data_IF_209636184254
#
_entry.id   IF_209636184254
#
_cell.length_a   1.000
_cell.length_b   1.000
_cell.length_c   1.000
_cell.angle_alpha   90.00
_cell.angle_beta   90.00
_cell.angle_gamma   90.00
#
_symmetry.space_group_name_H-M   'P 1'
#
loop_
_entity.id
_entity.type
_entity.pdbx_description
1 polymer ?
#
# COMPACT_ATOMS: atom_id res chain seq x y z
N UNK A 1 -22.97 -9.07 -33.19
CA UNK A 1 -21.39 -8.96 -32.71
C UNK A 1 -20.62 -8.59 -31.45
N UNK A 2 -20.77 -9.29 -30.88
CA UNK A 2 -20.28 -8.66 -28.95
C UNK A 2 -19.13 -8.50 -28.81
N UNK A 3 -19.05 -6.98 -28.75
CA UNK A 3 -17.88 -6.50 -27.84
C UNK A 3 -17.64 -6.71 -26.33
N UNK A 4 -17.14 -7.28 -26.35
CA UNK A 4 -16.37 -7.85 -24.91
C UNK A 4 -15.19 -6.83 -24.41
N UNK A 5 -15.63 -5.94 -23.92
CA UNK A 5 -15.25 -4.99 -22.90
C UNK A 5 -13.88 -5.97 -22.36
N UNK A 6 -12.81 -6.28 -22.49
CA UNK A 6 -11.71 -6.66 -21.32
C UNK A 6 -11.18 -5.73 -20.86
N UNK A 7 -11.92 -5.79 -19.66
CA UNK A 7 -10.85 -4.47 -18.71
C UNK A 7 -9.64 -5.04 -18.31
N UNK A 8 -8.72 -4.74 -18.64
CA UNK A 8 -7.03 -5.09 -17.63
C UNK A 8 -7.02 -4.94 -16.38
N UNK A 9 -6.25 -5.81 -15.84
CA UNK A 9 -6.62 -5.52 -14.30
C UNK A 9 -5.93 -4.42 -13.44
N UNK A 10 -5.06 -3.61 -14.58
CA UNK A 10 -4.14 -2.76 -14.11
C UNK A 10 -4.99 -1.29 -14.10
N UNK A 11 -6.04 -1.41 -14.96
CA UNK A 11 -7.17 -0.35 -14.74
C UNK A 11 -8.34 -0.06 -13.46
N UNK A 12 -7.42 -0.98 -13.12
CA UNK A 12 -8.89 -1.56 -11.61
C UNK A 12 -8.82 -0.54 -10.33
N UNK A 13 -7.42 -0.58 -10.16
CA UNK A 13 -7.20 0.20 -8.85
C UNK A 13 -8.00 1.59 -8.51
N UNK A 14 -8.40 1.99 -9.57
CA UNK A 14 -9.32 4.04 -9.15
C UNK A 14 -10.71 4.20 -9.85
N UNK A 15 -10.95 2.89 -10.39
CA UNK A 15 -12.41 2.28 -10.86
C UNK A 15 -12.76 1.42 -10.58
N UNK A 16 -12.29 0.40 -10.24
CA UNK A 16 -12.33 -1.00 -9.45
C UNK A 16 -13.70 -0.92 -7.79
N UNK A 17 -13.34 0.27 -7.47
CA UNK A 17 -14.12 0.43 -6.44
C UNK A 17 -15.66 0.49 -6.75
N UNK A 18 -15.84 0.25 -7.41
CA UNK A 18 -17.38 0.22 -7.97
C UNK A 18 -18.15 -0.44 -8.60
N UNK A 19 -17.48 -1.31 -9.58
CA UNK A 19 -18.05 -2.21 -10.52
C UNK A 19 -17.65 -4.12 -10.49
N UNK A 20 -17.08 -4.08 -9.55
CA UNK A 20 -16.65 -5.91 -9.52
C UNK A 20 -17.22 -6.29 -8.33
N UNK A 21 -18.28 -5.91 -8.00
CA UNK A 21 -19.31 -7.22 -7.29
C UNK A 21 -19.37 -8.36 -7.85
N UNK A 22 -18.66 -9.23 -7.53
CA UNK A 22 -18.29 -10.85 -7.25
C UNK A 22 -19.76 -11.10 -6.60
N UNK A 23 -20.10 -10.34 -5.52
CA UNK A 23 -21.08 -10.60 -4.48
C UNK A 23 -22.41 -10.58 -4.89
N UNK A 24 -22.98 -11.13 -3.91
CA UNK A 24 -24.69 -11.61 -4.18
C UNK A 24 -25.57 -10.53 -3.98
N UNK A 25 -25.80 -9.70 -4.85
CA UNK A 25 -26.59 -8.68 -5.15
C UNK A 25 -28.05 -9.13 -3.90
N UNK A 26 -28.14 -8.56 -3.12
CA UNK A 26 -29.49 -8.49 -1.69
C UNK A 26 -30.36 -7.34 -2.73
N UNK A 27 -30.08 -5.94 -2.49
CA UNK A 27 -30.82 -5.12 -3.78
C UNK A 27 -29.98 -4.70 -4.88
N UNK A 28 -31.03 -4.35 -5.55
CA UNK A 28 -30.85 -3.73 -6.72
C UNK A 28 -31.64 -3.06 -7.65
N UNK A 29 -31.41 -1.26 -7.33
CA UNK A 29 -33.24 -1.07 -7.70
C UNK A 29 -32.33 0.63 -8.36
N UNK A 30 -33.14 1.19 -9.06
CA UNK A 30 -32.85 2.49 -9.34
C UNK A 30 -32.52 3.15 -8.50
N UNK A 31 -33.34 3.22 -7.26
CA UNK A 31 -32.49 3.96 -6.37
C UNK A 31 -31.71 3.75 -5.24
N UNK A 32 -31.13 2.50 -5.62
CA UNK A 32 -29.65 2.06 -4.74
C UNK A 32 -29.48 0.61 -4.69
N UNK A 33 -28.75 0.42 -4.01
CA UNK A 33 -27.92 -1.42 -4.52
C UNK A 33 -27.35 -1.85 -2.68
N UNK A 34 -27.45 -2.96 -2.58
CA UNK A 34 -26.77 -3.67 -1.38
C UNK A 34 -26.40 -4.78 -2.16
N UNK A 35 -25.12 -5.13 -1.60
CA UNK A 35 -24.49 -6.32 -1.96
C UNK A 35 -22.91 -6.80 -0.56
N UNK A 36 -23.45 -8.14 -0.80
CA UNK A 36 -22.47 -9.23 -0.24
C UNK A 36 -21.47 -9.38 -0.60
N UNK A 37 -20.74 -9.89 -0.83
CA UNK A 37 -19.12 -10.32 -1.49
C UNK A 37 -18.18 -10.98 -0.80
N UNK A 38 -16.69 -11.25 -0.77
CA UNK A 38 -15.88 -11.23 -0.21
C UNK A 38 -14.49 -11.83 -0.97
N UNK A 39 -13.64 -12.38 -0.25
CA UNK A 39 -12.71 -13.14 -1.23
C UNK A 39 -12.07 -14.17 0.31
N UNK A 40 -11.46 -15.27 0.29
CA UNK A 40 -10.80 -16.03 0.93
C UNK A 40 -9.04 -16.54 0.26
N UNK A 41 -8.43 -16.38 1.20
CA UNK A 41 -7.00 -16.38 0.77
C UNK A 41 -6.21 -17.14 1.57
N UNK A 42 -5.49 -18.84 1.15
CA UNK A 42 -4.92 -19.32 1.99
C UNK A 42 -3.39 -19.51 1.34
N UNK A 43 -2.25 -19.02 2.23
CA UNK A 43 -1.11 -18.93 1.61
C UNK A 43 -0.50 -20.06 2.19
N UNK A 44 0.73 -20.95 1.24
CA UNK A 44 1.60 -21.84 1.75
C UNK A 44 2.69 -20.94 1.47
N UNK A 45 3.88 -20.46 2.49
CA UNK A 45 4.95 -19.82 2.88
C UNK A 45 6.19 -20.35 2.17
N UNK A 46 7.11 -20.02 2.04
CA UNK A 46 8.77 -20.60 2.33
C UNK A 46 9.08 -19.56 2.68
N UNK A 47 10.32 -19.01 3.19
CA UNK A 47 10.86 -17.67 3.45
C UNK A 47 12.72 -18.87 4.13
N UNK A 48 13.67 -18.17 3.61
CA UNK A 48 14.98 -18.18 3.77
C UNK A 48 15.30 -16.98 4.09
N UNK A 49 15.42 -16.55 5.45
CA UNK A 49 16.65 -15.52 6.01
C UNK A 49 17.41 -15.60 6.06
N UNK A 50 19.20 -14.90 6.36
CA UNK A 50 20.29 -15.18 6.12
C UNK A 50 20.56 -14.96 7.84
N UNK A 51 19.66 -13.63 8.22
CA UNK A 51 19.71 -12.97 9.61
C UNK A 51 19.16 -13.87 10.80
N UNK A 52 18.64 -14.77 10.61
CA UNK A 52 17.98 -15.54 11.49
C UNK A 52 19.54 -16.61 12.36
N UNK A 53 19.54 -16.62 13.65
CA UNK A 53 20.78 -17.13 14.07
C UNK A 53 20.64 -18.21 14.18
N UNK A 54 20.18 -19.01 13.12
CA UNK A 54 20.17 -20.32 13.08
C UNK A 54 20.28 -20.97 11.74
N UNK A 55 20.31 -20.12 10.56
CA UNK A 55 20.03 -20.03 9.20
C UNK A 55 18.66 -21.37 8.65
N UNK A 56 17.68 -21.30 9.39
CA UNK A 56 16.61 -22.13 9.42
C UNK A 56 15.72 -21.49 7.99
N UNK A 57 15.68 -21.98 7.50
CA UNK A 57 14.46 -22.08 6.06
C UNK A 57 12.94 -21.96 7.10
N UNK A 58 11.82 -21.34 7.05
CA UNK A 58 10.95 -21.29 7.53
C UNK A 58 9.32 -21.73 6.59
N UNK A 59 8.73 -22.95 6.60
CA UNK A 59 7.40 -23.03 6.17
C UNK A 59 6.17 -22.80 7.18
N UNK A 60 5.60 -21.55 6.72
CA UNK A 60 4.33 -21.45 7.34
C UNK A 60 3.13 -21.53 6.64
N UNK A 61 1.80 -21.46 6.62
CA UNK A 61 0.72 -21.72 6.60
C UNK A 61 -0.19 -20.40 7.22
N UNK A 62 -0.95 -19.22 6.04
CA UNK A 62 -1.67 -18.36 7.04
C UNK A 62 -2.71 -18.20 6.03
N UNK A 63 -3.71 -16.89 5.94
CA UNK A 63 -4.94 -16.48 5.15
C UNK A 63 -5.91 -16.05 6.05
N UNK A 64 -6.81 -15.36 4.81
CA UNK A 64 -7.93 -15.24 5.68
C UNK A 64 -9.11 -15.44 4.87
N UNK A 65 -10.47 -15.07 5.39
CA UNK A 65 -12.04 -14.69 4.68
C UNK A 65 -12.14 -13.18 5.17
N UNK A 66 -12.43 -12.68 4.06
CA UNK A 66 -12.54 -11.23 4.01
C UNK A 66 -13.96 -11.37 3.69
N UNK A 67 -14.70 -10.32 4.15
CA UNK A 67 -16.49 -10.34 3.71
C UNK A 67 -16.12 -9.25 3.95
N UNK A 68 -17.14 -8.81 2.32
CA UNK A 68 -17.21 -7.25 2.23
C UNK A 68 -19.32 -7.35 2.30
N UNK A 69 -19.46 -6.48 2.93
CA UNK A 69 -20.48 -5.39 2.90
C UNK A 69 -20.57 -4.40 2.18
N UNK A 70 -21.46 -4.27 1.08
CA UNK A 70 -21.07 -2.50 0.38
C UNK A 70 -22.39 -2.24 0.06
N UNK A 71 -23.09 -0.97 0.49
CA UNK A 71 -24.40 -0.18 -0.14
C UNK A 71 -23.93 1.36 -0.76
N UNK A 72 -25.04 1.23 -1.79
CA UNK A 72 -25.47 2.82 -2.13
C UNK A 72 -26.81 3.25 -2.04
N UNK A 73 -26.96 4.31 -1.86
CA UNK A 73 -28.46 4.77 -2.01
C UNK A 73 -28.14 5.91 -3.26
N UNK A 74 -29.11 6.31 -4.09
CA UNK A 74 -28.80 7.83 -5.29
C UNK A 74 -29.97 8.50 -5.23
N UNK A 75 -30.10 9.49 -5.65
CA UNK A 75 -31.03 10.51 -6.05
C UNK A 75 -31.43 10.93 -7.38
N UNK A 76 -32.24 11.11 -7.74
CA UNK A 76 -33.04 11.30 -9.57
C UNK A 76 -31.37 12.38 -10.00
N UNK A 77 -30.89 12.92 -9.15
CA UNK A 77 -30.05 14.13 -9.39
C UNK A 77 -28.84 13.54 -9.92
N UNK A 78 -28.58 12.34 -9.15
CA UNK A 78 -27.28 11.56 -9.47
C UNK A 78 -26.24 11.79 -8.08
N UNK A 79 -26.50 12.75 -6.87
CA UNK A 79 -26.24 12.32 -5.86
C UNK A 79 -26.33 10.92 -5.07
N UNK A 80 -25.33 10.89 -4.45
CA UNK A 80 -25.41 8.99 -3.83
C UNK A 80 -24.57 9.13 -2.23
N UNK A 81 -25.21 8.55 -1.31
CA UNK A 81 -24.30 8.17 -0.42
C UNK A 81 -24.34 6.63 0.01
N UNK A 82 -23.14 6.16 0.03
CA UNK A 82 -22.28 4.54 -0.09
C UNK A 82 -21.70 4.37 1.64
N UNK A 83 -21.82 3.03 1.77
CA UNK A 83 -20.84 2.62 3.11
C UNK A 83 -20.13 1.54 2.09
N UNK A 84 -19.33 0.79 2.78
CA UNK A 84 -18.34 0.00 2.92
C UNK A 84 -17.80 -0.70 4.22
N UNK A 85 -17.94 -2.23 4.38
CA UNK A 85 -17.26 -2.75 5.85
C UNK A 85 -17.15 -3.95 4.87
N UNK A 86 -15.28 -4.83 5.48
CA UNK A 86 -14.89 -5.57 5.46
C UNK A 86 -14.03 -6.11 6.59
N UNK A 87 -15.12 -6.75 7.30
CA UNK A 87 -14.45 -7.38 8.59
C UNK A 87 -13.54 -8.72 8.08
N UNK A 88 -12.71 -9.05 8.60
CA UNK A 88 -11.38 -9.95 7.90
C UNK A 88 -11.36 -11.02 9.33
N UNK A 89 -11.42 -12.11 8.93
CA UNK A 89 -11.74 -13.13 9.83
C UNK A 89 -9.82 -13.77 9.37
N UNK A 90 -8.75 -13.92 10.60
CA UNK A 90 -7.30 -14.71 9.68
C UNK A 90 -7.92 -15.84 10.23
N UNK A 91 -6.72 -16.83 9.83
CA UNK A 91 -6.86 -18.36 9.84
C UNK A 91 -6.37 -18.61 11.10
N UNK A 92 -5.57 -17.54 11.80
CA UNK A 92 -4.86 -17.45 13.44
C UNK A 92 -5.56 -17.50 14.24
N UNK A 93 -6.83 -16.90 13.97
CA UNK A 93 -7.89 -16.48 14.76
C UNK A 93 -8.08 -15.30 15.44
N UNK A 94 -7.22 -14.57 14.82
CA UNK A 94 -7.53 -12.91 14.79
C UNK A 94 -8.56 -12.35 14.20
N UNK A 95 -9.22 -11.71 14.34
CA UNK A 95 -10.14 -10.70 13.87
C UNK A 95 -9.90 -9.40 13.07
N UNK A 96 -10.04 -9.05 12.32
CA UNK A 96 -9.08 -7.32 11.85
C UNK A 96 -10.57 -6.69 10.80
N UNK A 97 -10.16 -5.72 10.17
CA UNK A 97 -11.04 -4.83 9.74
C UNK A 97 -10.17 -4.29 8.54
N UNK A 98 -10.59 -4.82 7.23
CA UNK A 98 -9.77 -3.71 6.13
C UNK A 98 -10.11 -2.33 5.84
N UNK A 99 -11.60 -2.62 4.57
CA UNK A 99 -11.89 -1.35 4.64
C UNK A 99 -13.58 -1.04 5.94
N UNK A 100 -13.55 0.01 6.33
CA UNK A 100 -14.67 0.48 6.65
C UNK A 100 -14.86 2.28 6.53
N UNK A 101 -15.86 2.42 4.95
CA UNK A 101 -15.80 4.17 5.46
C UNK A 101 -17.07 4.00 4.90
N UNK A 102 -17.25 5.54 5.13
CA UNK A 102 -18.58 6.22 4.65
C UNK A 102 -18.07 6.78 3.43
N UNK A 103 -19.20 7.43 2.45
CA UNK A 103 -18.77 7.90 1.35
C UNK A 103 -19.54 8.58 0.83
N UNK A 104 -19.99 10.03 -0.04
CA UNK A 104 -20.80 10.97 -0.67
C UNK A 104 -20.05 11.22 -1.23
N UNK A 105 -21.55 11.32 -3.01
CA UNK A 105 -20.90 12.46 -3.57
C UNK A 105 -21.80 12.68 -5.16
N UNK A 106 -21.42 13.09 -5.87
CA UNK A 106 -22.59 12.70 -7.34
C UNK A 106 -21.73 11.58 -8.03
N UNK A 107 -22.27 10.83 -8.75
CA UNK A 107 -21.55 9.70 -9.94
C UNK A 107 -21.13 10.48 -10.58
N UNK A 108 -19.99 9.90 -11.37
CA UNK A 108 -19.40 10.81 -12.73
C UNK A 108 -18.80 12.14 -12.01
N UNK A 109 -18.26 12.40 -10.87
CA UNK A 109 -18.09 13.33 -10.50
C UNK A 109 -17.07 14.13 -9.35
N UNK A 110 -17.60 13.83 -8.31
CA UNK A 110 -16.85 14.45 -6.76
C UNK A 110 -17.26 13.07 -6.37
N UNK A 111 -15.76 13.19 -4.67
CA UNK A 111 -16.51 12.11 -3.52
C UNK A 111 -15.94 12.87 -2.58
N UNK A 112 -16.72 12.70 -1.43
CA UNK A 112 -16.06 12.96 -0.14
C UNK A 112 -16.18 11.63 0.57
N UNK A 113 -14.74 10.86 1.16
CA UNK A 113 -14.84 9.85 1.59
C UNK A 113 -14.13 9.59 3.32
N UNK A 114 -14.85 9.13 3.96
CA UNK A 114 -14.32 9.40 5.15
C UNK A 114 -14.40 7.97 6.40
N UNK A 115 -13.22 7.26 6.95
CA UNK A 115 -13.15 6.26 7.41
C UNK A 115 -11.67 5.00 7.18
N UNK A 116 -11.49 4.34 7.46
CA UNK A 116 -10.83 3.31 6.33
C UNK A 116 -10.70 2.91 5.44
N UNK A 117 -9.60 3.42 4.44
CA UNK A 117 -9.72 2.83 3.08
C UNK A 117 -7.91 3.21 2.70
N UNK A 118 -8.36 2.07 1.37
CA UNK A 118 -7.38 2.94 0.37
C UNK A 118 -7.05 4.40 -0.19
N UNK A 119 -6.02 4.85 -0.68
CA UNK A 119 -6.18 6.17 -1.78
C UNK A 119 -5.90 5.54 -2.95
N UNK A 120 -5.69 6.68 -3.34
CA UNK A 120 -5.04 6.26 -4.90
C UNK A 120 -3.68 5.91 -4.97
N UNK A 121 -3.30 4.67 -5.42
CA UNK A 121 -2.26 3.85 -5.20
C UNK A 121 -1.06 4.70 -6.08
N UNK A 122 -0.04 4.91 -5.28
CA UNK A 122 1.48 5.65 -6.03
C UNK A 122 2.36 4.79 -6.41
N UNK A 123 2.30 3.59 -6.21
CA UNK A 123 3.36 2.66 -5.93
C UNK A 123 2.76 1.30 -6.35
N UNK A 124 2.36 1.09 -7.77
CA UNK A 124 1.78 -0.03 -7.71
C UNK A 124 2.25 -1.37 -8.08
N UNK A 125 2.57 -2.58 -7.83
CA UNK A 125 3.57 -3.57 -7.85
C UNK A 125 3.41 -4.18 -8.48
N UNK A 126 2.47 -4.48 -9.68
CA UNK A 126 1.56 -5.28 -10.12
C UNK A 126 1.06 -6.60 -9.69
N UNK A 127 1.01 -7.72 -10.43
CA UNK A 127 1.12 -8.91 -9.98
C UNK A 127 2.11 -9.33 -9.22
N UNK A 128 1.83 -8.33 -7.59
CA UNK A 128 2.81 -9.48 -6.27
C UNK A 128 1.91 -9.96 -5.47
N UNK A 129 2.28 -11.37 -4.96
CA UNK A 129 2.05 -12.80 -4.44
C UNK A 129 2.39 -12.45 -3.07
N UNK A 130 4.03 -12.18 -3.06
CA UNK A 130 4.47 -12.02 -2.05
C UNK A 130 5.67 -11.07 -1.72
N UNK A 131 5.80 -10.01 -1.10
CA UNK A 131 6.65 -9.03 -1.30
C UNK A 131 6.63 -8.30 0.28
N UNK A 132 7.41 -9.19 0.95
CA UNK A 132 7.62 -9.03 2.25
C UNK A 132 8.28 -7.50 2.72
N UNK A 133 9.45 -7.40 2.50
CA UNK A 133 10.56 -6.14 2.47
C UNK A 133 10.50 -4.93 2.05
N UNK A 134 9.33 -4.77 1.08
CA UNK A 134 8.58 -3.44 0.44
C UNK A 134 8.06 -3.18 1.63
N UNK A 135 8.03 -1.69 2.01
CA UNK A 135 7.36 -0.94 3.14
C UNK A 135 6.20 -0.08 2.38
N UNK A 136 4.82 -0.90 2.82
CA UNK A 136 3.79 -0.53 1.75
C UNK A 136 3.02 0.59 1.74
N UNK A 137 3.20 1.25 2.49
CA UNK A 137 2.96 2.93 2.24
C UNK A 137 3.65 3.70 3.55
N UNK A 138 3.68 4.69 3.73
CA UNK A 138 4.00 6.15 4.33
C UNK A 138 3.93 6.05 5.57
N UNK A 139 2.62 5.23 5.80
CA UNK A 139 2.72 4.51 7.38
C UNK A 139 3.18 3.90 8.36
N UNK A 140 4.23 2.63 7.11
CA UNK A 140 5.04 1.57 7.66
C UNK A 140 6.29 2.53 7.49
N UNK A 141 6.84 3.16 7.99
CA UNK A 141 8.54 3.40 7.88
C UNK A 141 9.41 2.30 7.64
N UNK A 142 8.99 1.52 8.49
CA UNK A 142 10.25 0.33 8.30
C UNK A 142 9.39 -1.16 8.07
N UNK A 143 9.76 -2.17 7.13
CA UNK A 143 9.08 -3.07 7.14
C UNK A 143 9.71 -4.25 7.80
N UNK A 144 9.43 -4.99 9.27
CA UNK A 144 9.67 -5.83 9.59
C UNK A 144 11.26 -5.79 10.41
N UNK A 145 11.50 -4.03 10.53
CA UNK A 145 12.59 -3.61 11.88
C UNK A 145 13.72 -3.91 10.67
N UNK A 146 14.03 -4.42 9.96
CA UNK A 146 15.36 -4.61 8.88
C UNK A 146 15.57 -3.89 7.77
N UNK A 147 14.52 -3.60 6.41
CA UNK A 147 14.62 -3.02 5.40
C UNK A 147 13.68 -1.59 5.56
N UNK A 148 13.48 -0.98 4.67
CA UNK A 148 12.87 0.06 4.49
C UNK A 148 12.54 0.62 3.25
N UNK A 149 11.29 0.71 2.91
CA UNK A 149 10.89 1.12 1.85
C UNK A 149 9.99 2.06 1.10
N UNK A 150 10.32 3.23 0.78
CA UNK A 150 9.24 4.04 1.09
C UNK A 150 8.82 4.41 0.06
N UNK A 151 7.48 3.93 -0.48
CA UNK A 151 6.56 3.96 -1.89
C UNK A 151 5.18 5.23 -1.67
N UNK A 152 4.80 5.85 -1.03
CA UNK A 152 3.87 6.93 -1.03
C UNK A 152 2.87 6.41 -1.34
N UNK A 153 2.54 5.02 -1.60
CA UNK A 153 1.73 3.97 -1.39
C UNK A 153 0.01 4.59 -1.13
N UNK A 154 -1.18 4.10 -1.26
CA UNK A 154 -2.49 4.16 -0.67
C UNK A 154 -2.99 4.05 0.51
N UNK A 155 -2.45 3.16 1.39
CA UNK A 155 -3.08 2.73 2.48
C UNK A 155 -2.41 3.46 3.69
N UNK A 156 -2.89 4.99 3.82
CA UNK A 156 -2.62 6.11 4.96
C UNK A 156 -3.24 5.99 6.14
N UNK A 157 -4.81 5.73 6.10
CA UNK A 157 -5.25 5.55 7.03
C UNK A 157 -5.63 4.40 7.43
N UNK A 158 -5.18 3.15 7.03
CA UNK A 158 -5.45 1.53 7.84
C UNK A 158 -5.24 1.22 8.87
N UNK A 159 -3.55 1.84 9.37
CA UNK A 159 -3.20 1.37 10.28
C UNK A 159 -3.68 2.01 11.37
N UNK A 160 -4.73 3.32 11.42
CA UNK A 160 -4.63 4.28 12.86
C UNK A 160 -6.09 4.39 11.86
N UNK A 161 -6.99 6.22 13.29
CA UNK A 161 -7.81 6.65 13.11
C UNK A 161 -8.61 7.02 12.35
N UNK A 162 -8.23 6.43 10.94
CA UNK A 162 -8.94 6.64 9.72
C UNK A 162 -8.05 7.88 8.93
N UNK A 163 -8.95 8.56 7.62
CA UNK A 163 -8.76 9.44 6.86
C UNK A 163 -9.84 9.91 6.31
N UNK A 164 -9.70 11.00 6.11
CA UNK A 164 -11.09 12.04 4.99
C UNK A 164 -10.37 12.30 3.65
N UNK A 165 -10.98 12.43 2.64
CA UNK A 165 -10.59 12.43 0.96
C UNK A 165 -12.04 12.89 0.49
N UNK A 166 -11.03 14.22 0.05
CA UNK A 166 -11.75 14.26 -1.28
C UNK A 166 -11.52 14.08 -2.58
N UNK A 167 -12.37 13.46 -3.87
CA UNK A 167 -11.48 13.32 -4.85
C UNK A 167 -12.67 13.85 -6.07
N UNK A 168 -11.65 14.32 -7.37
CA UNK A 168 -12.55 14.34 -8.35
C UNK A 168 -12.03 14.00 -9.76
N UNK A 169 -13.12 13.45 -10.59
CA UNK A 169 -12.23 13.73 -12.29
C UNK A 169 -13.00 14.33 -12.95
N UNK A 170 -12.38 15.26 -13.89
CA UNK A 170 -12.43 16.21 -15.16
C UNK A 170 -11.90 15.27 -16.60
N UNK A 171 -12.90 14.72 -17.18
CA UNK A 171 -12.48 13.93 -18.46
C UNK A 171 -11.09 13.20 -18.12
N UNK A 172 -9.69 13.08 -18.71
CA UNK A 172 -9.02 12.38 -17.98
C UNK A 172 -7.83 12.58 -17.28
N UNK A 173 -8.54 14.16 -16.22
CA UNK A 173 -7.70 14.32 -14.80
C UNK A 173 -8.59 14.01 -13.82
N UNK A 174 -7.75 12.75 -12.83
CA UNK A 174 -8.21 12.56 -11.72
C UNK A 174 -7.51 13.42 -10.75
N UNK A 175 -8.28 14.24 -9.80
CA UNK A 175 -7.55 14.35 -8.69
C UNK A 175 -8.14 14.40 -7.20
N UNK A 176 -7.20 13.90 -6.22
CA UNK A 176 -7.71 13.47 -4.76
C UNK A 176 -6.37 14.88 -3.43
N UNK A 177 -7.20 14.62 -2.56
CA UNK A 177 -6.37 15.13 -1.31
C UNK A 177 -6.83 14.44 -0.44
N UNK A 178 -6.09 13.65 0.33
CA UNK A 178 -6.52 12.90 1.46
C UNK A 178 -6.02 13.48 2.88
N UNK A 179 -6.84 13.47 4.08
CA UNK A 179 -6.25 14.46 5.27
C UNK A 179 -6.24 13.31 6.03
N UNK A 180 -5.79 13.28 7.19
CA UNK A 180 -5.27 12.55 8.39
C UNK A 180 -4.97 13.77 9.73
N UNK A 181 -6.05 13.42 10.72
CA UNK A 181 -6.05 14.50 11.59
C UNK A 181 -5.99 14.06 13.23
N UNK A 182 -4.94 14.18 14.04
CA UNK A 182 -5.11 13.53 15.42
C UNK A 182 -4.09 13.13 15.43
N UNK A 183 -3.61 12.11 16.89
CA UNK A 183 -2.32 11.34 16.66
C UNK A 183 -1.83 10.30 16.01
N UNK A 184 -1.05 10.76 15.41
CA UNK A 184 -0.11 10.01 14.23
C UNK A 184 1.52 9.93 14.43
N UNK A 185 1.51 9.76 15.88
CA UNK A 185 2.93 9.15 16.09
C UNK A 185 3.55 7.89 15.69
N UNK A 186 2.88 6.82 15.41
CA UNK A 186 2.58 5.88 14.75
C UNK A 186 3.71 5.83 13.10
N UNK A 187 3.11 6.97 12.77
CA UNK A 187 3.74 7.06 11.20
C UNK A 187 4.80 7.66 11.59
N UNK A 188 5.66 8.22 12.25
CA UNK A 188 6.99 8.92 12.49
C UNK A 188 7.78 8.33 13.53
N UNK A 189 7.66 6.78 14.23
CA UNK A 189 8.58 6.28 15.06
C UNK A 189 9.22 5.47 14.43
N UNK A 190 9.52 5.23 13.40
CA UNK A 190 10.76 4.90 13.04
C UNK A 190 10.78 3.18 12.95
N UNK A 191 9.64 2.64 13.37
CA UNK A 191 9.32 1.27 13.39
C UNK A 191 9.74 0.52 14.59
N UNK A 192 10.12 1.62 15.72
CA UNK A 192 10.49 1.47 17.01
C UNK A 192 9.22 1.81 18.16
N UNK A 193 8.34 1.85 18.36
CA UNK A 193 7.60 1.59 18.97
C UNK A 193 7.57 3.23 20.04
N UNK A 194 7.68 4.50 20.13
CA UNK A 194 7.48 5.20 20.62
C UNK A 194 8.86 5.48 20.88
N UNK A 195 9.93 5.62 19.47
CA UNK A 195 11.27 6.17 19.11
C UNK A 195 11.51 6.72 18.08
N UNK A 196 12.71 6.92 17.47
CA UNK A 196 12.95 8.10 16.37
C UNK A 196 14.71 7.75 16.47
N UNK A 197 15.34 7.34 15.71
CA UNK A 197 16.63 7.23 15.69
C UNK A 197 17.57 7.34 16.75
N UNK A 198 16.78 6.41 17.46
CA UNK A 198 17.22 5.54 19.17
C UNK A 198 16.46 6.87 20.01
N UNK A 199 16.13 7.74 19.89
CA UNK A 199 15.64 8.63 20.91
C UNK A 199 14.62 8.56 21.47
N UNK A 200 13.78 8.92 22.67
CA UNK A 200 12.10 8.68 23.04
C UNK A 200 11.72 9.70 22.30
N UNK A 201 10.31 9.50 21.57
CA UNK A 201 9.23 10.53 21.63
C UNK A 201 8.88 11.37 22.82
N UNK A 202 8.96 12.65 23.17
CA UNK A 202 8.63 13.15 24.17
C UNK A 202 7.28 13.89 24.34
N UNK A 203 7.11 14.33 23.22
CA UNK A 203 5.88 15.03 22.89
C UNK A 203 5.10 14.42 21.73
N UNK A 204 3.86 14.10 22.00
CA UNK A 204 2.91 14.16 20.86
C UNK A 204 1.56 15.01 21.27
N UNK A 205 1.09 15.70 19.77
CA UNK A 205 0.20 16.16 19.67
C UNK A 205 -0.74 16.30 18.18
N UNK A 206 -1.71 16.46 18.48
CA UNK A 206 -2.21 15.65 16.79
C UNK A 206 -1.78 16.58 15.41
N UNK A 207 -1.56 15.52 14.76
CA UNK A 207 -0.89 16.43 13.82
C UNK A 207 -2.24 16.44 12.57
N UNK A 208 -1.82 16.72 11.29
CA UNK A 208 -2.37 17.19 10.02
C UNK A 208 -1.80 16.85 8.84
N UNK A 209 -1.84 15.43 8.53
CA UNK A 209 -0.95 15.43 7.22
C UNK A 209 -1.75 14.98 6.35
N UNK A 210 -1.69 15.94 5.20
CA UNK A 210 -2.17 15.80 3.87
C UNK A 210 -1.61 15.01 2.74
N UNK A 211 -2.14 14.55 1.77
CA UNK A 211 -1.77 14.11 0.43
C UNK A 211 -2.79 14.45 -0.72
N UNK A 212 -2.51 15.38 -1.49
CA UNK A 212 -2.55 15.39 -2.66
C UNK A 212 -2.25 14.98 -3.62
N UNK A 213 -3.02 14.12 -4.64
CA UNK A 213 -2.75 13.62 -5.89
C UNK A 213 -3.23 14.21 -6.92
N UNK A 214 -2.44 14.08 -8.20
CA UNK A 214 -3.18 14.27 -9.66
C UNK A 214 -2.45 13.29 -10.20
N UNK A 215 -3.24 12.97 -11.24
CA UNK A 215 -3.38 11.54 -12.18
C UNK A 215 -4.31 12.23 -13.51
N UNK A 216 -3.47 11.69 -14.86
CA UNK A 216 -4.21 11.96 -16.18
C UNK A 216 -3.57 10.78 -16.76
N UNK A 217 -4.55 10.61 -17.68
CA UNK A 217 -4.77 9.55 -18.93
C UNK A 217 -4.55 9.96 -20.16
N UNK A 218 -4.05 9.37 -20.88
CA UNK A 218 -3.67 10.10 -22.00
C UNK A 218 -3.19 8.33 -22.60
N UNK A 219 -4.38 8.10 -23.36
CA UNK A 219 -4.88 6.98 -23.95
C UNK A 219 -4.35 5.74 -23.38
N UNK A 220 -3.44 4.81 -23.82
CA UNK A 220 -2.34 3.43 -23.17
C UNK A 220 -1.74 3.72 -21.83
N UNK A 221 -1.35 5.78 -21.86
CA UNK A 221 -0.44 6.16 -20.77
C UNK A 221 -1.17 6.84 -19.75
N UNK A 222 -0.81 6.78 -18.37
CA UNK A 222 -1.21 7.18 -16.95
C UNK A 222 -0.33 7.46 -16.72
N UNK A 223 -0.18 8.87 -16.04
CA UNK A 223 0.86 9.20 -15.18
C UNK A 223 0.29 9.40 -13.82
N UNK A 224 1.17 9.74 -12.50
CA UNK A 224 0.72 10.32 -11.55
C UNK A 224 1.57 10.68 -10.62
N UNK A 225 1.25 12.07 -9.67
CA UNK A 225 1.90 12.65 -9.24
C UNK A 225 1.87 13.18 -7.58
N UNK A 226 2.06 12.75 -6.47
CA UNK A 226 1.93 12.91 -5.32
C UNK A 226 2.41 13.92 -4.33
N UNK A 227 2.27 14.27 -3.16
CA UNK A 227 3.16 14.66 -2.14
C UNK A 227 2.30 14.34 -1.04
N UNK A 228 2.76 14.04 0.27
CA UNK A 228 2.82 14.03 1.11
C UNK A 228 3.38 14.90 2.21
N UNK A 229 2.44 15.66 3.28
CA UNK A 229 3.53 16.11 4.43
C UNK A 229 2.64 16.33 5.65
N UNK A 230 3.00 16.54 6.58
CA UNK A 230 2.15 16.80 8.09
C UNK A 230 2.65 18.76 7.87
N UNK A 231 1.32 19.25 8.35
CA UNK A 231 0.85 20.96 8.60
C UNK A 231 0.93 21.43 9.63
N UNK A 232 1.50 20.68 10.76
CA UNK A 232 1.33 21.36 12.17
C UNK A 232 2.84 20.79 12.78
N UNK A 233 3.38 22.09 12.91
CA UNK A 233 4.53 22.12 13.46
C UNK A 233 4.74 21.92 14.75
N UNK A 234 5.86 21.07 15.40
CA UNK A 234 6.26 20.58 16.74
C UNK A 234 4.93 19.50 17.02
N UNK A 235 4.31 18.69 16.23
CA UNK A 235 3.34 17.92 16.40
C UNK A 235 3.79 16.46 17.05
N UNK A 236 5.22 15.86 16.47
CA UNK A 236 5.88 14.90 17.39
C UNK A 236 7.21 15.43 17.37
N UNK A 237 7.30 15.46 19.20
CA UNK A 237 9.19 15.51 18.85
C UNK A 237 9.87 14.59 20.01
N UNK A 238 11.25 14.69 19.42
CA UNK A 238 12.04 13.66 20.07
C UNK A 238 13.44 14.72 20.62
N UNK A 239 13.60 14.38 21.69
CA UNK A 239 14.48 14.96 21.95
C UNK A 239 14.78 16.53 21.77
N UNK A 240 13.70 17.11 21.96
CA UNK A 240 13.83 18.64 21.25
C UNK A 240 13.47 19.09 19.73
N UNK A 241 13.26 17.80 18.77
CA UNK A 241 13.72 17.91 17.67
C UNK A 241 12.26 17.49 17.22
N UNK A 242 11.72 18.36 16.03
CA UNK A 242 10.36 17.96 15.41
C UNK A 242 10.77 17.12 14.57
N UNK A 243 9.89 15.72 14.66
CA UNK A 243 10.46 14.52 13.81
C UNK A 243 9.17 14.56 12.67
N UNK A 244 8.40 15.73 12.62
CA UNK A 244 6.72 15.22 12.23
C UNK A 244 7.30 16.46 11.32
N UNK A 245 8.46 17.11 10.74
CA UNK A 245 8.95 17.78 9.89
C UNK A 245 9.69 17.23 8.61
N UNK A 246 8.28 16.37 8.17
CA UNK A 246 9.13 15.44 6.67
C UNK A 246 8.14 15.35 5.49
N UNK A 247 8.37 15.53 4.55
CA UNK A 247 7.96 15.33 3.13
C UNK A 247 8.09 14.75 1.95
N UNK A 248 6.70 13.75 1.71
CA UNK A 248 6.82 12.40 0.89
C UNK A 248 6.81 12.91 -0.43
N UNK A 249 7.12 12.37 -1.76
CA UNK A 249 6.87 13.06 -2.70
C UNK A 249 6.59 11.45 -3.84
N UNK A 250 5.60 11.01 -4.72
CA UNK A 250 5.49 10.36 -5.95
C UNK A 250 5.22 10.79 -6.80
N UNK A 251 5.95 9.83 -7.79
CA UNK A 251 5.57 9.62 -9.43
C UNK A 251 5.18 8.78 -10.10
N UNK A 252 5.07 8.40 -11.01
CA UNK A 252 4.36 6.77 -11.01
C UNK A 252 3.82 6.85 -12.63
N UNK A 253 4.26 6.65 -13.40
CA UNK A 253 3.84 6.00 -14.94
C UNK A 253 3.64 4.73 -15.07
N UNK A 254 2.31 4.49 -15.97
CA UNK A 254 1.80 3.30 -16.08
C UNK A 254 1.42 2.84 -17.78
N UNK A 255 1.49 2.40 -18.24
CA UNK A 255 1.53 1.67 -19.66
C UNK A 255 0.25 0.27 -20.28
N UNK A 256 -0.41 0.35 -20.25
CA UNK A 256 -1.25 -0.68 -20.80
C UNK A 256 -2.05 -0.82 -22.25
N UNK A 257 -1.35 -1.86 -23.01
CA UNK A 257 -1.78 -2.14 -24.19
C UNK A 257 -1.75 -3.87 -24.46
N UNK A 258 -2.80 -4.16 -24.92
CA UNK A 258 -3.02 -5.39 -25.42
C UNK A 258 -3.32 -6.33 -23.73
N UNK A 259 -2.28 -7.30 -24.16
CA UNK A 259 -2.17 -8.07 -22.82
C UNK A 259 -0.76 -7.58 -22.01
N UNK A 260 -0.55 -6.89 -21.89
CA UNK A 260 0.54 -6.27 -21.35
C UNK A 260 0.65 -4.86 -20.49
N UNK A 261 0.78 -4.95 -19.29
CA UNK A 261 0.65 -3.60 -18.53
C UNK A 261 2.40 -3.25 -17.79
N UNK A 262 2.90 -2.21 -17.46
CA UNK A 262 3.97 -1.84 -17.23
C UNK A 262 3.85 -0.88 -16.20
N UNK A 263 4.25 -0.90 -15.11
CA UNK A 263 4.45 0.51 -14.06
C UNK A 263 6.10 0.83 -13.89
N UNK A 264 6.24 1.71 -13.88
CA UNK A 264 7.65 2.70 -13.00
C UNK A 264 7.22 3.86 -12.14
N UNK A 265 7.75 3.58 -11.11
CA UNK A 265 7.28 4.33 -10.14
C UNK A 265 8.50 4.87 -8.91
N UNK A 266 8.45 5.96 -8.52
CA UNK A 266 10.08 6.52 -7.80
C UNK A 266 8.80 7.40 -6.43
N UNK A 267 9.28 7.03 -5.84
CA UNK A 267 9.21 7.57 -4.23
C UNK A 267 10.21 8.50 -3.21
N UNK A 268 10.21 9.77 -2.90
CA UNK A 268 11.03 10.44 -2.21
C UNK A 268 10.82 10.81 -0.83
N UNK A 269 11.06 10.74 0.09
CA UNK A 269 10.97 11.67 1.45
C UNK A 269 12.11 11.91 1.95
N UNK A 270 12.14 13.12 2.43
CA UNK A 270 12.97 14.47 3.15
C UNK A 270 12.53 14.12 4.53
N UNK A 271 13.04 14.23 5.22
CA UNK A 271 12.92 13.43 7.27
C UNK A 271 13.86 14.22 7.69
N UNK A 272 13.62 14.17 9.12
CA UNK A 272 14.99 14.48 10.09
C UNK A 272 16.22 13.56 9.98
N UNK A 273 16.92 13.93 9.59
CA UNK A 273 18.35 13.15 9.83
C UNK A 273 17.91 11.76 8.73
N UNK A 274 17.44 11.64 7.69
CA UNK A 274 16.97 10.70 7.22
C UNK A 274 16.43 11.08 5.47
N UNK A 275 16.81 10.54 4.61
CA UNK A 275 16.35 10.83 3.18
C UNK A 275 15.71 9.51 2.54
N UNK A 276 14.81 8.81 2.37
CA UNK A 276 14.89 7.63 1.07
C UNK A 276 14.17 8.12 0.02
N UNK A 277 14.73 6.98 -1.18
CA UNK A 277 14.36 6.76 -2.30
C UNK A 277 14.15 5.80 -2.81
N UNK A 278 12.96 5.58 -3.27
CA UNK A 278 12.68 4.28 -4.13
C UNK A 278 12.80 4.55 -5.19
N UNK A 279 12.87 3.29 -6.12
CA UNK A 279 12.38 3.17 -7.72
C UNK A 279 11.90 1.87 -7.62
N UNK A 280 11.00 1.31 -8.88
CA UNK A 280 10.05 0.10 -9.08
C UNK A 280 10.25 0.38 -10.26
N UNK A 281 10.01 -0.62 -10.78
CA UNK A 281 9.64 -1.32 -12.33
C UNK A 281 8.92 -2.70 -12.49
N UNK A 282 7.62 -2.69 -12.71
CA UNK A 282 7.42 -4.02 -12.92
C UNK A 282 6.36 -3.84 -14.92
N UNK A 283 6.33 -5.65 -15.03
CA UNK A 283 5.32 -5.49 -16.33
C UNK A 283 4.53 -7.33 -15.76
N UNK A 284 3.33 -7.15 -16.57
CA UNK A 284 2.40 -8.00 -16.33
C UNK A 284 2.35 -8.05 -17.86
N UNK A 285 2.63 -9.72 -18.15
CA UNK A 285 1.76 -10.01 -19.48
C UNK A 285 1.35 -11.70 -19.02
N UNK A 286 -0.59 -11.47 -20.01
CA UNK A 286 -1.05 -12.41 -19.39
C UNK A 286 -1.13 -12.39 -18.02
N UNK A 287 -0.64 -13.44 -17.74
CA UNK A 287 -0.85 -14.35 -15.94
C UNK A 287 0.66 -14.14 -15.33
N UNK A 288 1.71 -13.73 -16.43
CA UNK A 288 2.87 -13.68 -15.70
C UNK A 288 3.32 -12.41 -15.03
N UNK A 289 4.09 -12.06 -14.05
CA UNK A 289 4.30 -11.08 -13.15
C UNK A 289 5.68 -10.56 -13.04
N UNK A 290 6.54 -9.86 -13.20
CA UNK A 290 8.26 -9.76 -13.02
C UNK A 290 8.07 -8.12 -12.60
N UNK A 291 9.00 -7.95 -11.68
CA UNK A 291 9.21 -6.83 -11.02
C UNK A 291 10.40 -6.42 -10.66
N UNK A 292 11.06 -5.47 -9.86
CA UNK A 292 12.29 -4.96 -9.34
C UNK A 292 12.15 -3.46 -8.50
N UNK A 293 11.99 -3.53 -7.33
CA UNK A 293 12.32 -2.31 -6.25
C UNK A 293 14.18 -2.18 -5.80
N UNK A 294 13.86 -1.14 -5.71
CA UNK A 294 15.39 -0.31 -5.34
C UNK A 294 15.03 0.55 -4.39
N UNK A 295 15.48 0.36 -3.25
CA UNK A 295 15.49 1.50 -2.05
C UNK A 295 16.86 2.09 -1.69
N UNK A 296 17.18 3.05 -1.41
CA UNK A 296 18.02 3.77 -0.57
C UNK A 296 17.90 4.44 0.55
N UNK A 297 18.01 4.33 1.15
CA UNK A 297 18.02 5.04 2.69
C UNK A 297 19.30 5.49 3.72
N UNK A 298 19.36 6.84 2.92
CA UNK A 298 20.40 7.82 3.60
C UNK A 298 20.45 8.32 5.11
N UNK A 299 21.44 7.93 6.00
CA UNK A 299 20.89 8.60 7.44
C UNK A 299 22.10 9.11 7.62
N UNK A 300 21.54 10.03 8.21
CA UNK A 300 22.88 11.39 9.23
C UNK A 300 22.34 11.53 10.93
N UNK A 301 23.69 12.34 11.45
CA UNK A 301 23.27 11.88 12.52
C UNK A 301 23.36 13.72 13.19
N UNK A 302 23.21 14.50 12.36
CA UNK A 302 22.85 15.90 12.47
C UNK A 302 22.67 16.45 14.10
N UNK A 303 21.16 15.86 13.97
CA UNK A 303 20.25 15.97 15.32
C UNK A 303 20.31 14.74 16.15
N UNK A 304 20.67 14.03 15.63
CA UNK A 304 20.31 12.57 16.40
C UNK A 304 21.87 12.34 16.49
N UNK A 305 23.01 12.76 17.14
CA UNK A 305 24.33 12.65 17.22
C UNK A 305 24.69 10.66 17.93
N UNK A 306 23.37 10.23 18.28
CA UNK A 306 23.80 8.63 18.79
C UNK A 306 23.77 8.08 17.71
N UNK A 307 22.56 8.38 16.69
CA UNK A 307 22.00 7.76 15.35
C UNK A 307 23.75 7.16 14.61
N UNK A 308 23.59 5.49 13.59
CA UNK A 308 24.18 5.47 12.73
C UNK A 308 24.08 6.17 11.71
N UNK A 309 25.59 6.85 10.71
CA UNK A 309 25.88 7.35 9.43
C UNK A 309 25.75 6.61 8.71
N UNK A 310 24.99 6.64 7.16
CA UNK A 310 25.46 5.66 6.09
C UNK A 310 24.42 5.58 5.58
N UNK A 311 24.37 4.83 4.66
CA UNK A 311 23.36 4.56 3.94
C UNK A 311 22.90 2.76 3.82
N UNK A 312 21.65 2.83 3.39
CA UNK A 312 21.07 0.91 4.07
C UNK A 312 20.65 1.17 2.12
N UNK A 313 21.02 0.33 1.45
CA UNK A 313 20.01 -0.29 0.13
C UNK A 313 19.58 -1.42 0.53
N UNK A 314 17.99 -0.97 -0.31
CA UNK A 314 17.67 -2.57 -0.29
C UNK A 314 16.89 -2.88 -1.66
N UNK A 315 17.12 -3.98 -2.27
CA UNK A 315 17.03 -4.33 -3.38
C UNK A 315 15.98 -5.48 -3.40
N UNK A 316 15.29 -5.61 -4.13
CA UNK A 316 13.61 -6.75 -4.22
C UNK A 316 13.87 -7.35 -5.91
N UNK A 317 13.91 -8.31 -6.12
CA UNK A 317 13.37 -9.10 -7.35
C UNK A 317 12.46 -9.86 -6.89
N UNK A 318 11.06 -9.80 -7.57
CA UNK A 318 10.09 -10.73 -7.58
C UNK A 318 9.41 -11.26 -9.17
N UNK A 319 8.89 -12.53 -8.76
CA UNK A 319 8.07 -12.72 -10.10
C UNK A 319 6.91 -13.82 -9.36
N UNK A 320 5.75 -13.57 -10.15
CA UNK A 320 4.44 -14.39 -9.77
C UNK A 320 4.35 -14.81 -11.26
N UNK A 321 3.10 -15.64 -11.12
CA UNK A 321 2.16 -16.33 -11.84
C UNK A 321 0.57 -16.72 -11.61
N UNK A 322 -0.18 -16.57 -12.02
CA UNK A 322 -1.60 -16.68 -11.66
C UNK A 322 -2.61 -17.67 -12.76
N UNK A 323 -2.94 -18.99 -12.08
CA UNK A 323 -3.39 -19.87 -12.73
C UNK A 323 -5.30 -19.31 -12.61
N UNK A 324 -5.96 -19.04 -13.67
CA UNK A 324 -7.04 -18.59 -13.20
C UNK A 324 -8.36 -19.46 -13.15
N UNK A 325 -8.93 -19.22 -12.92
CA UNK A 325 -10.29 -20.81 -13.21
C UNK A 325 -10.18 -21.56 -12.98
N UNK A 326 -9.24 -22.13 -12.06
CA UNK A 326 -8.89 -23.56 -11.80
C UNK A 326 -10.10 -24.10 -11.73
N UNK A 327 -9.68 -25.31 -12.48
CA UNK A 327 -11.21 -26.61 -12.07
C UNK A 327 -12.42 -26.17 -12.61
N UNK A 328 -12.24 -24.83 -13.26
CA UNK A 328 -13.34 -23.76 -14.02
C UNK A 328 -14.09 -23.68 -13.38
N UNK A 329 -13.54 -23.64 -12.41
CA UNK A 329 -14.71 -22.46 -11.22
C UNK A 329 -14.13 -21.12 -11.41
N UNK A 330 -15.20 -20.14 -11.71
CA UNK A 330 -14.93 -18.86 -12.14
C UNK A 330 -14.03 -17.96 -10.77
N UNK A 331 -13.20 -17.07 -11.11
CA UNK A 331 -13.02 -16.70 -10.10
C UNK A 331 -12.26 -17.38 -8.66
N UNK A 332 -11.93 -18.66 -8.95
CA UNK A 332 -10.89 -19.51 -8.16
C UNK A 332 -9.29 -19.99 -9.34
N UNK A 333 -8.42 -18.96 -8.41
CA UNK A 333 -7.09 -18.45 -8.73
C UNK A 333 -6.22 -19.54 -7.83
N UNK A 334 -5.27 -19.78 -8.40
CA UNK A 334 -4.02 -20.44 -7.86
C UNK A 334 -2.61 -19.22 -8.22
N UNK A 335 -2.14 -18.85 -6.65
CA UNK A 335 -0.96 -17.36 -7.56
C UNK A 335 -0.27 -17.86 -6.66
N UNK A 336 1.03 -18.13 -8.26
CA UNK A 336 2.59 -18.27 -7.39
C UNK A 336 3.29 -17.01 -7.35
N UNK A 337 4.22 -17.20 -6.42
CA UNK A 337 5.06 -15.88 -5.96
C UNK A 337 6.22 -16.07 -5.81
N UNK A 338 7.26 -15.33 -6.34
CA UNK A 338 8.68 -15.85 -5.37
C UNK A 338 9.56 -14.38 -5.62
N UNK A 339 9.69 -14.16 -4.35
CA UNK A 339 10.92 -12.99 -4.18
C UNK A 339 12.64 -12.97 -3.34
N UNK A 340 13.51 -12.13 -3.81
CA UNK A 340 14.56 -12.15 -3.79
C UNK A 340 15.11 -10.79 -3.20
N UNK A 341 15.42 -10.56 -1.88
CA UNK A 341 15.52 -9.35 -1.37
C UNK A 341 17.02 -9.36 -1.35
N UNK A 342 17.69 -8.46 -1.29
CA UNK A 342 19.32 -7.79 -0.87
C UNK A 342 19.30 -6.96 0.23
N UNK A 343 19.77 -6.52 1.10
CA UNK A 343 19.98 -5.42 1.92
C UNK A 343 21.52 -5.51 2.14
N UNK A 344 22.31 -4.12 1.60
CA UNK A 344 23.50 -3.34 2.11
C UNK A 344 23.19 -2.54 2.58
N UNK A 345 23.83 -2.96 4.11
CA UNK A 345 24.15 -1.75 5.15
C UNK A 345 25.33 -1.66 5.25
N UNK A 346 25.36 -0.09 5.13
CA UNK A 346 26.93 0.52 5.15
C UNK A 346 26.53 1.87 6.18
N UNK A 347 26.05 1.43 7.13
CA UNK A 347 25.80 2.51 8.40
C UNK A 347 27.26 2.40 9.23
N UNK A 348 27.85 3.37 10.11
CA UNK A 348 28.81 3.41 10.47
C UNK A 348 28.47 2.62 11.62
N UNK A 349 29.49 1.86 12.80
CA UNK A 349 28.59 0.73 13.53
C UNK A 349 28.56 1.77 14.63
N UNK A 350 27.23 2.28 15.01
CA UNK A 350 26.96 2.50 16.02
C UNK A 350 25.83 1.70 16.71
N UNK A 351 25.32 2.01 17.91
CA UNK A 351 24.75 0.55 19.18
C UNK A 351 23.71 0.41 18.47
N UNK A 352 22.98 0.87 17.78
CA UNK A 352 21.51 0.44 16.98
C UNK A 352 21.53 0.02 15.63
N UNK A 353 22.52 -0.19 14.77
CA UNK A 353 22.69 -0.45 13.32
C UNK A 353 22.29 -1.79 13.64
N UNK A 354 22.76 -2.88 14.17
CA UNK A 354 21.66 -4.31 14.22
C UNK A 354 20.55 -4.26 13.78
N UNK A 355 19.72 -3.17 13.93
CA UNK A 355 18.08 -3.04 13.18
C UNK A 355 18.13 -3.63 11.48
N UNK A 356 19.19 -3.15 10.92
CA UNK A 356 19.65 -3.11 10.15
C UNK A 356 20.41 -4.43 9.37
N UNK A 357 20.88 -5.31 9.91
CA UNK A 357 21.51 -6.09 9.15
C UNK A 357 21.82 -6.80 8.19
N UNK A 358 22.97 -6.57 7.55
CA UNK A 358 23.03 -7.20 5.77
C UNK A 358 21.93 -8.89 5.59
N UNK A 359 21.51 -8.53 4.60
CA UNK A 359 20.68 -9.98 5.07
C UNK A 359 20.46 -9.83 3.38
N UNK A 360 20.07 -11.57 2.93
CA UNK A 360 19.84 -12.02 1.66
C UNK A 360 18.14 -12.64 2.52
N UNK A 361 17.64 -12.36 1.52
CA UNK A 361 16.09 -13.35 1.75
C UNK A 361 15.44 -13.88 0.76
N UNK A 362 15.17 -15.01 0.23
CA UNK A 362 14.63 -15.65 -0.45
C UNK A 362 12.81 -16.57 0.05
N UNK A 363 12.07 -16.07 -0.91
CA UNK A 363 10.66 -16.05 -0.23
C UNK A 363 9.75 -16.50 -1.40
N UNK A 364 8.77 -17.71 -1.28
CA UNK A 364 8.04 -18.42 -2.15
C UNK A 364 6.96 -18.10 -1.60
N UNK A 365 5.56 -18.04 -2.59
CA UNK A 365 4.32 -18.31 -1.42
C UNK A 365 3.44 -19.01 -3.10
N UNK A 366 2.76 -20.25 -2.42
CA UNK A 366 1.53 -20.44 -3.33
C UNK A 366 0.26 -19.97 -2.28
N UNK A 367 -0.84 -18.71 -3.00
CA UNK A 367 -1.70 -18.61 -2.78
C UNK A 367 -3.41 -19.14 -3.52
N UNK A 368 -3.92 -20.10 -2.78
CA UNK A 368 -5.24 -20.31 -3.07
C UNK A 368 -6.24 -18.93 -3.07
N UNK A 369 -7.07 -18.37 -3.95
CA UNK A 369 -7.66 -17.28 -3.92
C UNK A 369 -8.72 -17.66 -4.73
N UNK A 370 -10.08 -17.34 -3.52
CA UNK A 370 -11.21 -17.21 -4.19
C UNK A 370 -11.74 -16.03 -3.94
N UNK A 371 -12.44 -15.49 -5.31
CA UNK A 371 -13.69 -13.98 -4.63
C UNK A 371 -15.12 -14.76 -5.23
N UNK A 372 -16.07 -14.10 -3.88
CA UNK A 372 -17.31 -14.37 -4.41
C UNK A 372 -18.62 -13.62 -4.05
#
# INVERSE_FOLDING_TARGET
>A
MKNTLKMSLAAASVMAAMTANAGISIVDTDEGNFSVGGNVELNFNYQDRESHDNNDSEFNQDGRVLIEFAGEKYTSNGHYVGVKAQPLFESTGNIALDDAYFEFGKKDGWAIKAGRFEAYDMFPVGLDVFLEYSGDTANDLYSDGSAYTYQAKEARGRGSDGQIMYSQTFGNLYVEVGAMLGDRSNLFDGGIEGKYHGEQIDTVKDSFLVRPVVAYQMGDFKVAASVETNLVSDAIVANGVDISDRTGYGLTGNWTSGDWSVNANVAYMDAVDENNLTAGVNALWNNFGLGYIHAINEYENKEFSSWAEGDVNVSTWYASYAFRDVLEVQDFSILLGTYYTTVDNKLDQQSDASAFAEEDDLGARVRLFYEF
#
